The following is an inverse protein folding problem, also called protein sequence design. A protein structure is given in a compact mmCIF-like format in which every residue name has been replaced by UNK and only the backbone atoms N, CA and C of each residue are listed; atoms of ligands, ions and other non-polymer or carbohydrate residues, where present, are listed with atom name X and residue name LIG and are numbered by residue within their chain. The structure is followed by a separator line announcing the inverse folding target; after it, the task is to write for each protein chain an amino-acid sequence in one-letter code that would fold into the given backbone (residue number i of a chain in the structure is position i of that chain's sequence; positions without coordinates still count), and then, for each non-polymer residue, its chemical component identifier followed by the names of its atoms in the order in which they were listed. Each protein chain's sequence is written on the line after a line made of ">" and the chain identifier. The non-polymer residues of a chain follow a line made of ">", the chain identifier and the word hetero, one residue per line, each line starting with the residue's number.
data_IF_433290948981
#
_entry.id   IF_433290948981
#
_cell.length_a   1.000
_cell.length_b   1.000
_cell.length_c   1.000
_cell.angle_alpha   90.00
_cell.angle_beta   90.00
_cell.angle_gamma   90.00
#
_symmetry.space_group_name_H-M   'P 1'
#
loop_
_entity.id
_entity.type
_entity.pdbx_description
1 polymer ?
#
# COMPACT_ATOMS: atom_id res chain seq x y z
N UNK A 1 -51.26 10.02 56.08
CA UNK A 1 -51.18 11.66 55.25
C UNK A 1 -50.10 11.68 53.89
N UNK A 2 -50.42 11.61 52.89
CA UNK A 2 -50.41 12.58 51.77
C UNK A 2 -49.04 13.18 52.26
N UNK A 3 -48.11 12.94 51.17
CA UNK A 3 -48.66 13.48 49.61
C UNK A 3 -47.47 13.29 47.94
N UNK A 4 -47.58 12.83 47.37
CA UNK A 4 -47.56 12.33 46.23
C UNK A 4 -46.16 12.71 45.58
N UNK A 5 -45.35 11.91 44.41
CA UNK A 5 -45.63 11.31 43.41
C UNK A 5 -45.17 12.79 42.28
N UNK A 6 -43.96 12.18 41.71
CA UNK A 6 -44.36 12.71 39.84
C UNK A 6 -43.12 11.32 39.23
N UNK A 7 -43.58 10.89 38.75
CA UNK A 7 -42.49 9.44 37.40
C UNK A 7 -42.93 10.42 36.35
N UNK A 8 -41.80 10.34 35.64
CA UNK A 8 -41.60 10.27 33.95
C UNK A 8 -40.39 9.33 33.11
N UNK A 9 -40.66 8.31 33.06
CA UNK A 9 -40.29 7.50 31.66
C UNK A 9 -41.16 7.60 30.53
N UNK A 10 -39.44 7.56 29.50
CA UNK A 10 -39.61 6.79 28.41
C UNK A 10 -38.88 7.54 27.04
N UNK A 11 -37.70 6.89 26.39
CA UNK A 11 -37.45 6.53 25.30
C UNK A 11 -38.11 6.15 24.27
N UNK A 12 -37.76 6.85 22.84
CA UNK A 12 -36.65 5.77 22.38
C UNK A 12 -36.13 6.92 20.94
N UNK A 13 -34.73 6.06 20.66
CA UNK A 13 -34.39 6.91 19.22
C UNK A 13 -34.70 5.94 18.38
N UNK A 14 -34.28 6.11 16.50
CA UNK A 14 -33.08 6.44 16.26
C UNK A 14 -33.56 7.57 14.78
N UNK A 15 -32.61 8.52 14.36
CA UNK A 15 -32.66 8.23 12.73
C UNK A 15 -31.53 8.43 12.58
N UNK A 16 -30.91 7.33 11.29
CA UNK A 16 -30.02 7.27 10.60
C UNK A 16 -29.45 8.26 9.55
N UNK A 17 -28.45 8.99 9.60
CA UNK A 17 -28.47 9.67 8.16
C UNK A 17 -26.46 9.30 7.29
N UNK A 18 -26.83 8.59 6.46
CA UNK A 18 -25.68 8.36 5.76
C UNK A 18 -25.27 9.38 5.01
N UNK A 19 -24.26 9.77 4.74
CA UNK A 19 -23.13 10.91 3.78
C UNK A 19 -22.42 9.74 2.57
N UNK A 20 -23.46 10.33 1.60
CA UNK A 20 -23.15 10.23 0.13
C UNK A 20 -22.81 11.05 -0.88
N UNK A 21 -21.32 11.39 -1.39
CA UNK A 21 -20.92 11.66 -2.72
C UNK A 21 -21.65 13.62 -3.06
N UNK A 22 -20.69 13.66 -4.25
CA UNK A 22 -19.99 15.06 -4.47
C UNK A 22 -20.62 15.53 -5.93
N UNK A 23 -20.58 16.69 -5.80
CA UNK A 23 -20.42 17.34 -6.93
C UNK A 23 -21.37 18.14 -7.81
N UNK A 24 -20.67 19.54 -8.45
CA UNK A 24 -21.04 20.17 -9.44
C UNK A 24 -22.56 21.41 -9.13
N UNK A 25 -22.41 22.33 -8.95
CA UNK A 25 -21.75 23.51 -9.97
C UNK A 25 -22.18 23.94 -10.98
N UNK A 26 -22.97 25.48 -10.86
CA UNK A 26 -23.33 25.94 -12.34
C UNK A 26 -24.00 27.41 -11.20
N UNK A 27 -22.97 28.64 -11.82
CA UNK A 27 -23.20 29.81 -12.15
C UNK A 27 -24.47 30.58 -12.59
N UNK A 28 -24.87 31.99 -12.38
CA UNK A 28 -25.27 33.02 -12.69
C UNK A 28 -26.92 33.16 -12.51
N UNK A 29 -27.12 34.76 -12.14
CA UNK A 29 -27.69 35.96 -13.10
C UNK A 29 -29.16 35.72 -13.20
N UNK A 30 -29.83 36.54 -12.39
CA UNK A 30 -29.66 38.12 -12.52
C UNK A 30 -31.00 38.63 -11.93
N UNK A 31 -31.40 39.91 -11.66
CA UNK A 31 -32.09 40.72 -12.06
C UNK A 31 -33.60 40.21 -11.36
N UNK A 32 -34.74 41.60 -11.00
CA UNK A 32 -34.36 42.90 -10.60
C UNK A 32 -35.68 43.28 -9.96
N UNK A 33 -35.90 44.52 -9.71
CA UNK A 33 -36.57 45.30 -9.20
C UNK A 33 -37.75 44.97 -7.77
N UNK A 34 -38.12 45.63 -6.70
CA UNK A 34 -37.93 46.74 -6.02
C UNK A 34 -37.82 47.53 -4.94
N UNK A 35 -37.82 48.44 -4.79
CA UNK A 35 -38.50 49.78 -3.87
C UNK A 35 -38.97 49.68 -2.37
N UNK A 36 -38.48 49.77 -1.21
CA UNK A 36 -39.06 50.95 -0.53
C UNK A 36 -37.91 51.48 0.76
N UNK A 37 -38.20 52.53 0.62
CA UNK A 37 -37.20 53.33 1.58
C UNK A 37 -37.77 53.44 2.81
N UNK A 38 -36.96 53.54 3.90
CA UNK A 38 -36.74 53.76 4.94
C UNK A 38 -35.59 54.54 5.87
N UNK A 39 -34.93 55.98 5.87
CA UNK A 39 -33.77 56.28 6.20
C UNK A 39 -34.18 56.39 7.88
N UNK A 40 -32.59 55.98 8.61
CA UNK A 40 -32.65 55.88 9.75
C UNK A 40 -31.40 55.92 10.09
N UNK A 41 -30.36 57.16 10.05
CA UNK A 41 -29.36 56.95 10.76
C UNK A 41 -29.26 57.30 12.37
N UNK A 42 -27.93 56.53 12.92
CA UNK A 42 -27.87 57.04 14.27
C UNK A 42 -26.69 55.98 14.53
N UNK A 43 -26.18 56.90 14.43
CA UNK A 43 -24.20 56.83 15.35
C UNK A 43 -24.29 56.41 15.94
N UNK A 44 -23.18 55.20 16.44
CA UNK A 44 -23.27 54.41 17.39
C UNK A 44 -22.35 53.57 17.48
N UNK A 45 -20.91 53.80 16.80
CA UNK A 45 -19.60 53.12 16.28
C UNK A 45 -18.93 53.22 18.30
N UNK A 46 -19.73 52.24 19.53
CA UNK A 46 -19.17 52.19 20.45
C UNK A 46 -17.90 51.55 20.15
N UNK A 47 -17.01 52.26 20.11
CA UNK A 47 -14.99 51.51 20.63
C UNK A 47 -15.78 51.32 22.04
N UNK A 48 -16.17 49.95 22.28
CA UNK A 48 -15.27 49.77 23.80
C UNK A 48 -14.07 49.40 23.85
N UNK A 49 -13.21 50.77 23.92
CA UNK A 49 -12.07 50.85 24.99
C UNK A 49 -12.92 50.06 26.25
N UNK A 50 -12.92 48.81 26.38
CA UNK A 50 -12.74 48.10 27.33
C UNK A 50 -11.88 48.51 28.18
N UNK A 51 -12.09 49.61 29.50
CA UNK A 51 -10.85 49.30 30.57
C UNK A 51 -11.69 48.58 31.19
N UNK A 52 -10.36 47.46 31.48
CA UNK A 52 -10.29 46.26 32.16
C UNK A 52 -10.53 46.98 33.58
N UNK A 53 -11.91 46.16 34.41
CA UNK A 53 -12.29 46.14 35.63
C UNK A 53 -11.05 46.29 36.39
N UNK A 54 -10.98 47.23 37.65
CA UNK A 54 -9.92 46.73 38.66
C UNK A 54 -9.63 45.26 39.07
N UNK A 55 -10.78 44.48 38.62
CA UNK A 55 -10.93 43.26 39.18
C UNK A 55 -10.37 41.87 37.97
N UNK A 56 -10.26 43.08 36.68
CA UNK A 56 -9.54 41.95 35.65
C UNK A 56 -8.24 42.07 35.92
N UNK A 57 -7.79 43.04 36.23
CA UNK A 57 -6.26 43.87 36.18
C UNK A 57 -5.66 43.36 37.33
N UNK A 58 -6.47 42.85 38.34
CA UNK A 58 -6.14 42.27 39.81
C UNK A 58 -5.70 40.62 39.20
N UNK A 59 -6.86 40.16 38.98
CA UNK A 59 -6.69 38.63 38.79
C UNK A 59 -5.69 38.32 37.67
N UNK A 60 -5.42 39.33 37.20
CA UNK A 60 -4.01 39.58 35.78
C UNK A 60 -2.65 39.23 36.15
N UNK A 61 -3.13 40.34 37.61
CA UNK A 61 -1.33 40.80 37.92
C UNK A 61 -1.31 39.44 39.53
N UNK A 62 -2.19 38.83 40.12
CA UNK A 62 -1.86 37.87 40.67
C UNK A 62 -1.95 36.58 40.02
N UNK A 63 -2.08 35.99 39.05
CA UNK A 63 -1.52 35.09 37.71
C UNK A 63 -0.35 35.20 37.58
N UNK A 64 0.02 36.63 37.03
CA UNK A 64 1.39 36.82 36.25
C UNK A 64 2.29 37.34 37.95
N UNK A 65 1.65 37.05 39.40
CA UNK A 65 2.94 37.28 40.46
C UNK A 65 2.93 35.72 40.68
N UNK A 66 2.19 34.66 40.48
CA UNK A 66 2.17 33.38 40.46
C UNK A 66 3.28 32.27 39.66
N UNK A 67 3.38 33.49 38.21
CA UNK A 67 4.57 32.67 37.39
C UNK A 67 5.57 33.30 37.95
N UNK A 68 5.82 34.71 38.79
CA UNK A 68 7.15 35.20 38.75
C UNK A 68 7.64 34.48 40.49
N UNK A 69 7.14 33.49 41.37
CA UNK A 69 7.47 33.05 42.38
C UNK A 69 7.98 31.44 42.05
N UNK A 70 8.27 31.19 41.48
CA UNK A 70 8.88 29.96 40.85
C UNK A 70 7.64 28.78 40.65
N UNK A 71 7.55 27.96 39.80
CA UNK A 71 6.77 26.83 39.49
C UNK A 71 6.40 25.84 40.70
N UNK A 72 5.15 25.30 40.03
CA UNK A 72 4.61 24.34 41.60
C UNK A 72 5.80 23.41 42.57
N UNK A 73 6.00 24.65 43.43
CA UNK A 73 6.78 23.90 44.75
C UNK A 73 6.47 22.84 45.38
N UNK A 74 7.06 22.32 46.16
CA UNK A 74 6.62 20.66 46.65
C UNK A 74 6.98 20.88 48.02
N UNK A 75 6.26 19.85 48.75
CA UNK A 75 6.80 19.55 50.18
C UNK A 75 8.09 18.76 50.59
N UNK A 76 8.41 18.77 51.05
CA UNK A 76 9.84 18.33 51.56
C UNK A 76 9.51 16.36 51.49
N UNK A 77 10.55 15.77 50.84
CA UNK A 77 10.27 14.14 50.71
C UNK A 77 9.24 13.83 50.47
N UNK A 78 8.54 14.05 49.61
CA UNK A 78 7.48 13.96 49.00
C UNK A 78 7.47 12.96 47.75
N UNK A 79 6.89 12.20 47.48
CA UNK A 79 7.50 11.38 46.16
C UNK A 79 5.93 11.53 45.36
N UNK A 80 6.26 11.40 44.26
CA UNK A 80 4.79 11.05 43.29
C UNK A 80 5.12 10.58 41.69
N UNK A 81 4.22 9.95 40.97
CA UNK A 81 4.35 9.53 39.86
C UNK A 81 4.73 10.65 38.77
N UNK A 82 5.98 10.36 38.08
CA UNK A 82 6.35 11.33 36.99
C UNK A 82 6.61 10.93 35.54
N UNK A 83 6.21 11.64 34.62
CA UNK A 83 6.58 11.06 33.49
C UNK A 83 6.65 12.53 32.57
N UNK A 84 8.43 12.40 31.77
CA UNK A 84 8.44 13.91 30.90
C UNK A 84 8.42 14.03 29.15
N UNK A 85 7.82 12.13 29.15
CA UNK A 85 7.55 11.86 27.49
C UNK A 85 6.57 12.53 26.77
N UNK A 86 6.01 12.59 25.82
CA UNK A 86 4.89 13.14 24.89
C UNK A 86 3.48 12.93 25.36
N UNK A 87 2.46 13.40 25.11
CA UNK A 87 0.99 13.26 26.11
C UNK A 87 0.13 12.02 25.06
N UNK A 88 -0.11 11.33 25.76
CA UNK A 88 -0.44 9.90 25.18
C UNK A 88 0.64 8.31 24.87
N UNK A 89 1.52 8.64 25.43
CA UNK A 89 2.79 7.58 25.04
C UNK A 89 3.20 7.04 26.46
N UNK A 90 2.57 7.94 28.02
CA UNK A 90 2.53 6.73 28.98
C UNK A 90 1.48 5.74 28.98
N UNK A 91 2.12 4.58 29.60
CA UNK A 91 1.89 3.12 29.61
C UNK A 91 1.31 2.50 28.77
N UNK A 92 2.06 2.72 27.04
CA UNK A 92 2.46 1.99 25.75
C UNK A 92 3.35 1.61 25.73
N UNK A 93 3.21 0.61 25.46
CA UNK A 93 4.46 -0.28 24.94
C UNK A 93 5.49 -0.53 26.00
N UNK A 94 6.88 -0.32 25.46
CA UNK A 94 7.91 0.09 26.86
C UNK A 94 7.76 1.87 27.89
N UNK A 95 7.02 1.80 26.96
CA UNK A 95 7.16 3.35 28.08
C UNK A 95 6.45 3.74 29.83
N UNK A 96 7.26 3.47 30.38
CA UNK A 96 6.21 3.67 31.64
C UNK A 96 6.89 4.80 32.11
N UNK A 97 5.95 5.52 33.30
CA UNK A 97 6.21 6.42 34.54
C UNK A 97 7.18 6.19 35.52
N UNK A 98 7.40 7.15 35.37
CA UNK A 98 8.68 7.18 37.18
C UNK A 98 8.46 7.62 38.10
N UNK A 99 9.15 7.80 39.22
CA UNK A 99 9.28 8.52 40.77
C UNK A 99 9.76 9.58 40.86
N UNK A 100 9.39 10.79 40.78
CA UNK A 100 10.36 11.77 41.36
C UNK A 100 9.85 12.56 42.89
N UNK A 101 10.86 12.76 43.49
CA UNK A 101 11.06 13.06 44.73
C UNK A 101 11.26 14.39 45.25
N UNK A 102 10.77 15.12 46.32
CA UNK A 102 11.05 16.82 46.18
C UNK A 102 12.07 16.82 47.55
N UNK A 103 13.24 17.56 46.62
CA UNK A 103 14.76 18.09 47.77
C UNK A 103 14.01 18.93 48.71
N UNK A 104 15.26 18.87 49.42
CA UNK A 104 15.42 20.37 50.79
C UNK A 104 14.87 21.46 50.16
N UNK A 105 15.54 22.01 49.31
CA UNK A 105 14.73 23.00 48.55
C UNK A 105 13.24 23.50 47.70
N UNK A 106 12.66 22.62 47.87
CA UNK A 106 11.16 22.40 47.69
C UNK A 106 11.18 22.44 45.95
N UNK A 107 11.83 21.32 45.91
CA UNK A 107 12.06 21.53 43.52
C UNK A 107 12.09 19.72 43.85
N UNK A 108 11.62 19.48 42.79
CA UNK A 108 11.28 18.30 41.92
C UNK A 108 13.04 18.05 41.46
N UNK A 109 13.33 16.85 41.90
CA UNK A 109 14.25 15.87 41.55
C UNK A 109 13.91 15.62 39.60
N UNK A 110 14.82 15.00 39.19
CA UNK A 110 14.52 13.71 38.09
C UNK A 110 13.84 12.94 38.01
N UNK A 111 12.97 12.33 37.14
CA UNK A 111 11.49 11.54 37.03
C UNK A 111 12.65 10.11 37.19
N UNK A 112 12.93 9.54 38.03
CA UNK A 112 13.35 8.29 38.20
C UNK A 112 12.70 7.40 37.96
N UNK A 113 13.34 6.00 36.67
CA UNK A 113 12.83 4.98 36.75
C UNK A 113 11.58 5.27 35.15
N UNK A 114 11.83 6.33 35.11
CA UNK A 114 10.87 6.26 33.52
C UNK A 114 11.71 5.74 32.60
N UNK A 115 10.49 5.33 31.46
CA UNK A 115 11.09 4.80 30.33
C UNK A 115 10.50 5.62 29.34
N UNK A 116 11.26 6.55 28.48
CA UNK A 116 10.43 7.38 27.52
C UNK A 116 10.59 6.81 25.90
N UNK A 117 10.22 7.27 24.90
CA UNK A 117 9.78 7.00 23.49
C UNK A 117 10.99 6.81 22.66
N UNK A 118 11.55 5.62 22.33
CA UNK A 118 12.58 6.01 21.63
C UNK A 118 12.27 5.33 20.27
N UNK A 119 13.17 5.23 18.94
CA UNK A 119 13.51 5.04 17.68
C UNK A 119 12.82 3.24 18.16
N UNK A 120 11.50 2.91 16.96
CA UNK A 120 11.55 1.73 16.74
C UNK A 120 12.77 0.35 16.35
N UNK A 121 12.70 -0.38 17.14
CA UNK A 121 13.08 -1.92 16.68
C UNK A 121 12.93 -2.62 16.12
N UNK A 122 12.75 -3.13 15.18
CA UNK A 122 12.05 -4.62 15.41
C UNK A 122 12.36 -6.14 16.19
N UNK A 123 11.59 -5.63 17.31
CA UNK A 123 12.03 -6.54 18.61
C UNK A 123 10.53 -6.71 19.24
N UNK A 124 9.80 -6.66 18.69
CA UNK A 124 8.01 -7.39 18.75
C UNK A 124 7.19 -6.05 19.92
N UNK A 125 8.02 -5.41 20.39
CA UNK A 125 7.92 -3.99 21.09
C UNK A 125 7.43 -2.66 20.80
N UNK A 126 7.05 -1.99 21.27
CA UNK A 126 6.54 -0.89 20.81
C UNK A 126 6.99 0.07 21.18
N UNK A 127 8.30 0.85 20.73
CA UNK A 127 10.20 1.35 21.62
C UNK A 127 9.46 3.18 21.36
N UNK A 128 8.60 3.50 20.55
CA UNK A 128 8.08 5.15 20.13
C UNK A 128 6.93 5.24 20.86
N UNK A 129 6.22 4.18 21.75
CA UNK A 129 4.82 4.06 22.44
C UNK A 129 4.01 4.96 21.59
N UNK A 130 3.90 4.73 20.52
CA UNK A 130 2.39 5.19 19.53
C UNK A 130 1.47 4.03 19.77
N UNK A 131 1.63 2.77 20.42
CA UNK A 131 0.50 2.29 20.29
C UNK A 131 0.55 0.95 19.06
N UNK A 132 1.47 1.16 18.21
CA UNK A 132 1.87 0.28 16.86
C UNK A 132 3.23 -0.62 17.28
N UNK A 133 3.47 -1.97 17.12
CA UNK A 133 4.91 -2.84 17.71
C UNK A 133 5.37 -2.81 16.00
N UNK A 134 6.29 -2.30 16.34
CA UNK A 134 7.21 -2.31 15.09
C UNK A 134 7.15 -1.89 13.79
N UNK A 135 6.25 -0.51 14.20
CA UNK A 135 6.46 0.57 12.79
C UNK A 135 7.72 1.55 12.20
N UNK A 136 7.48 1.03 11.15
CA UNK A 136 8.45 1.00 9.94
C UNK A 136 9.11 0.16 9.72
N UNK A 137 9.17 -1.24 10.76
CA UNK A 137 9.53 -2.22 9.84
C UNK A 137 8.40 -3.43 9.46
N UNK A 138 6.49 -2.66 9.37
CA UNK A 138 5.92 -2.94 9.15
C UNK A 138 5.01 -4.25 8.81
N UNK A 139 5.96 -4.85 8.15
CA UNK A 139 5.72 -6.45 7.96
C UNK A 139 6.13 -7.51 8.68
N UNK A 140 6.22 -7.69 9.74
CA UNK A 140 6.64 -8.56 11.00
C UNK A 140 5.87 -9.37 10.85
N UNK A 141 5.82 -10.67 10.20
CA UNK A 141 4.49 -11.60 10.30
C UNK A 141 4.00 -11.41 9.28
N UNK A 142 3.95 -10.67 8.62
CA UNK A 142 2.99 -10.20 6.91
C UNK A 142 3.80 -11.10 5.69
N UNK A 143 3.32 -11.25 4.51
CA UNK A 143 3.49 -12.44 3.63
C UNK A 143 4.74 -11.78 2.48
N UNK A 144 5.58 -12.28 1.80
CA UNK A 144 6.63 -11.57 1.40
C UNK A 144 7.12 -12.55 -0.01
N UNK A 145 7.40 -11.73 -0.49
CA UNK A 145 8.18 -12.80 -2.03
C UNK A 145 9.87 -12.28 -2.45
N UNK A 146 10.24 -12.85 -2.99
CA UNK A 146 11.31 -13.36 -2.99
C UNK A 146 12.14 -11.67 -4.14
N UNK A 147 13.17 -11.00 -3.48
CA UNK A 147 12.84 -9.96 -4.57
C UNK A 147 13.50 -10.06 -5.45
N UNK A 148 12.91 -9.52 -6.56
CA UNK A 148 13.08 -9.83 -8.14
C UNK A 148 12.51 -10.64 -8.94
N UNK A 149 11.81 -11.56 -7.74
CA UNK A 149 11.13 -13.13 -8.42
C UNK A 149 10.04 -13.02 -9.12
N UNK A 150 10.44 -13.54 -10.29
CA UNK A 150 9.44 -13.56 -11.33
C UNK A 150 9.17 -14.97 -11.51
N UNK A 151 8.74 -15.58 -12.55
CA UNK A 151 8.18 -16.82 -13.13
C UNK A 151 7.90 -17.98 -12.00
N UNK A 152 8.64 -18.75 -12.12
CA UNK A 152 8.95 -20.32 -11.33
C UNK A 152 9.41 -19.16 -9.77
N UNK A 153 10.08 -18.76 -10.56
CA UNK A 153 10.90 -18.47 -9.11
C UNK A 153 10.30 -17.75 -7.88
N UNK A 154 8.79 -17.31 -7.89
CA UNK A 154 8.09 -16.27 -7.10
C UNK A 154 7.51 -17.13 -6.47
N UNK A 155 8.99 -17.25 -5.14
CA UNK A 155 8.22 -18.19 -3.97
C UNK A 155 7.98 -16.94 -2.66
N UNK A 156 7.02 -17.20 -2.17
CA UNK A 156 6.05 -16.56 -0.69
C UNK A 156 6.82 -17.04 0.48
N UNK A 157 7.07 -15.80 1.01
CA UNK A 157 7.67 -16.56 2.48
C UNK A 157 6.81 -15.37 3.95
N UNK A 158 7.31 -15.12 4.59
CA UNK A 158 7.12 -14.22 5.93
C UNK A 158 8.18 -13.07 5.89
N UNK A 159 7.97 -12.34 6.76
CA UNK A 159 8.96 -11.26 7.01
C UNK A 159 9.31 -11.59 8.50
N UNK A 160 10.42 -11.35 8.77
CA UNK A 160 11.30 -11.69 10.22
C UNK A 160 12.08 -10.14 10.38
N UNK A 161 11.82 -10.05 11.82
CA UNK A 161 13.02 -9.43 12.15
C UNK A 161 14.57 -9.82 11.96
N UNK A 162 15.54 -9.06 11.50
CA UNK A 162 16.83 -9.32 11.92
C UNK A 162 17.18 -9.66 12.78
N UNK A 163 18.47 -10.67 13.29
CA UNK A 163 18.74 -10.91 14.48
C UNK A 163 18.82 -9.75 15.58
N UNK A 164 19.64 -8.44 15.24
CA UNK A 164 19.78 -7.92 15.27
C UNK A 164 18.82 -6.13 15.48
N UNK A 165 17.63 -7.02 15.10
CA UNK A 165 16.13 -6.12 15.63
C UNK A 165 16.85 -4.52 14.60
N UNK A 166 17.19 -4.51 13.91
CA UNK A 166 17.36 -3.51 13.10
C UNK A 166 16.62 -3.11 11.54
N UNK A 167 16.22 -4.60 11.20
CA UNK A 167 15.85 -4.41 9.27
C UNK A 167 14.93 -5.89 9.73
N UNK A 168 13.96 -5.81 8.44
CA UNK A 168 13.12 -6.89 8.24
C UNK A 168 13.96 -7.78 7.13
N UNK A 169 13.71 -9.19 7.18
CA UNK A 169 14.18 -9.96 6.13
C UNK A 169 12.79 -10.79 5.40
N UNK A 170 13.09 -11.04 4.28
CA UNK A 170 11.84 -12.07 3.47
C UNK A 170 12.60 -13.37 3.92
N UNK A 171 11.95 -14.61 4.30
CA UNK A 171 12.90 -15.58 4.25
C UNK A 171 12.15 -16.61 3.09
N UNK A 172 11.65 -16.29 2.36
CA UNK A 172 10.94 -16.60 0.61
C UNK A 172 12.40 -17.55 0.30
N UNK A 173 11.69 -18.39 -0.05
CA UNK A 173 12.64 -19.91 -0.72
C UNK A 173 13.29 -19.40 -1.28
N UNK A 174 14.70 -19.04 -1.98
CA UNK A 174 15.68 -18.93 -2.92
C UNK A 174 15.57 -20.21 -3.75
N UNK A 175 14.65 -20.06 -5.05
CA UNK A 175 14.55 -20.64 -6.33
C UNK A 175 15.60 -20.42 -7.68
N UNK A 176 16.70 -21.01 -7.79
CA UNK A 176 17.65 -20.39 -8.74
C UNK A 176 17.14 -20.83 -10.28
N UNK A 177 17.23 -19.50 -11.26
CA UNK A 177 17.06 -19.75 -12.83
C UNK A 177 17.71 -21.26 -13.03
N UNK A 178 16.68 -21.62 -14.03
CA UNK A 178 16.93 -22.55 -14.65
C UNK A 178 16.80 -22.27 -15.77
N UNK A 179 17.61 -23.42 -17.02
CA UNK A 179 17.17 -22.75 -18.77
C UNK A 179 15.63 -23.41 -18.82
N UNK A 180 15.10 -22.43 -19.68
CA UNK A 180 13.97 -22.35 -20.30
C UNK A 180 13.53 -24.15 -20.77
N UNK A 181 12.09 -23.97 -20.41
CA UNK A 181 11.55 -25.39 -20.87
C UNK A 181 10.33 -25.38 -21.94
N UNK A 182 9.72 -25.61 -22.58
CA UNK A 182 8.74 -25.35 -23.18
C UNK A 182 7.52 -25.92 -22.96
N UNK A 183 7.11 -25.19 -21.37
CA UNK A 183 6.10 -25.50 -20.65
C UNK A 183 5.05 -24.42 -20.22
N UNK A 184 5.28 -22.70 -20.78
CA UNK A 184 4.65 -21.87 -20.60
C UNK A 184 5.04 -21.37 -19.59
N UNK A 185 6.09 -21.63 -18.40
CA UNK A 185 6.18 -20.85 -17.30
C UNK A 185 7.85 -20.70 -17.50
N UNK A 186 8.26 -19.43 -17.22
CA UNK A 186 9.34 -18.47 -16.63
C UNK A 186 10.36 -18.89 -15.68
N UNK A 187 10.84 -20.18 -16.27
CA UNK A 187 12.00 -21.58 -15.37
C UNK A 187 13.20 -20.26 -14.85
N UNK A 188 13.87 -19.47 -15.99
CA UNK A 188 15.09 -18.67 -15.96
C UNK A 188 14.61 -17.37 -15.14
N UNK A 189 13.28 -17.04 -15.11
CA UNK A 189 12.68 -15.90 -13.71
C UNK A 189 13.06 -14.56 -14.18
N UNK A 190 13.58 -14.24 -16.16
CA UNK A 190 13.52 -13.15 -16.72
C UNK A 190 12.86 -12.17 -16.56
N UNK A 191 11.32 -12.56 -16.83
CA UNK A 191 9.99 -12.38 -16.30
C UNK A 191 9.13 -12.67 -18.41
N UNK A 192 10.13 -13.07 -19.48
CA UNK A 192 9.55 -13.49 -20.61
C UNK A 192 8.93 -14.89 -19.95
N UNK A 193 8.57 -15.85 -21.18
CA UNK A 193 8.20 -17.52 -21.25
C UNK A 193 8.33 -17.32 -21.72
N UNK A 194 9.29 -18.70 -21.92
CA UNK A 194 9.63 -19.86 -23.15
C UNK A 194 10.23 -18.85 -24.23
N UNK A 195 10.72 -17.97 -23.78
CA UNK A 195 11.91 -17.34 -24.73
C UNK A 195 13.41 -18.16 -25.74
N UNK A 196 13.70 -18.63 -24.97
CA UNK A 196 15.07 -19.12 -24.47
C UNK A 196 14.81 -20.53 -24.84
N UNK A 197 13.98 -21.55 -25.42
CA UNK A 197 13.41 -22.80 -25.19
C UNK A 197 14.14 -24.00 -25.85
N UNK A 198 15.86 -23.81 -25.97
CA UNK A 198 16.53 -24.72 -26.22
C UNK A 198 16.39 -26.00 -25.55
N UNK A 199 15.48 -26.71 -25.93
CA UNK A 199 16.13 -27.72 -27.09
C UNK A 199 15.18 -28.05 -28.22
N UNK A 200 13.96 -27.42 -27.77
CA UNK A 200 13.03 -28.18 -29.10
C UNK A 200 13.15 -27.16 -30.23
N UNK A 201 13.65 -26.34 -30.48
CA UNK A 201 13.18 -24.69 -31.43
C UNK A 201 14.02 -25.37 -32.77
N UNK A 202 14.54 -26.27 -32.64
CA UNK A 202 15.59 -26.39 -33.61
C UNK A 202 15.06 -28.14 -34.15
N UNK A 203 15.12 -28.83 -33.32
CA UNK A 203 14.56 -30.29 -33.57
C UNK A 203 13.98 -30.41 -34.71
N UNK A 204 14.32 -31.45 -35.24
CA UNK A 204 13.78 -32.11 -36.54
C UNK A 204 12.92 -32.99 -36.51
N UNK A 205 11.60 -32.94 -37.12
CA UNK A 205 10.33 -33.72 -36.35
C UNK A 205 9.45 -34.08 -37.96
N UNK A 206 8.66 -34.98 -37.72
CA UNK A 206 7.85 -35.06 -38.88
C UNK A 206 6.34 -34.60 -38.26
N UNK A 207 6.30 -33.88 -39.18
CA UNK A 207 4.71 -33.26 -39.41
C UNK A 207 3.12 -34.06 -39.66
N UNK A 208 3.62 -35.40 -40.23
CA UNK A 208 2.89 -36.20 -40.22
C UNK A 208 1.40 -35.87 -42.38
N UNK A 209 2.32 -34.61 -42.56
CA UNK A 209 1.46 -34.13 -43.58
C UNK A 209 2.94 -35.53 -44.72
N UNK A 210 2.17 -34.86 -46.11
CA UNK A 210 2.79 -35.83 -47.16
C UNK A 210 3.83 -34.93 -47.82
N UNK A 211 4.53 -35.69 -48.79
CA UNK A 211 5.36 -34.87 -49.37
C UNK A 211 6.22 -34.28 -48.95
N UNK A 212 6.60 -32.90 -49.79
CA UNK A 212 8.34 -32.07 -49.24
C UNK A 212 7.87 -31.79 -47.88
N UNK A 213 6.32 -31.53 -47.54
CA UNK A 213 5.83 -31.33 -46.12
C UNK A 213 5.53 -32.13 -45.03
N UNK A 214 6.38 -33.02 -45.35
CA UNK A 214 6.57 -34.53 -44.23
C UNK A 214 7.90 -33.43 -43.09
N UNK A 215 8.82 -32.88 -43.55
CA UNK A 215 9.95 -32.63 -42.77
C UNK A 215 9.53 -31.44 -42.28
N UNK A 216 9.51 -31.19 -40.67
CA UNK A 216 9.02 -30.15 -39.83
C UNK A 216 10.41 -29.86 -38.65
N UNK A 217 10.48 -28.64 -38.11
CA UNK A 217 11.03 -28.12 -36.95
C UNK A 217 10.37 -28.13 -36.17
N UNK A 218 10.40 -28.71 -34.55
CA UNK A 218 9.55 -28.16 -33.46
C UNK A 218 9.98 -26.75 -33.09
N UNK A 219 8.84 -26.35 -32.75
CA UNK A 219 9.14 -24.88 -32.33
C UNK A 219 7.93 -24.91 -30.96
N UNK A 220 8.33 -23.67 -29.81
CA UNK A 220 7.70 -23.54 -28.96
C UNK A 220 6.68 -22.80 -29.22
N UNK A 221 5.53 -22.96 -28.86
CA UNK A 221 3.90 -22.50 -29.12
C UNK A 221 3.52 -22.58 -28.09
N UNK A 222 3.17 -21.02 -27.38
CA UNK A 222 2.64 -21.75 -26.10
C UNK A 222 2.57 -22.13 -25.28
N UNK A 223 3.90 -22.92 -25.00
CA UNK A 223 3.96 -23.64 -23.82
C UNK A 223 3.78 -24.95 -24.23
N UNK A 224 3.60 -25.65 -25.68
CA UNK A 224 3.56 -26.52 -26.30
C UNK A 224 4.54 -26.88 -27.37
N UNK A 225 5.27 -28.11 -27.82
CA UNK A 225 6.18 -28.27 -28.63
C UNK A 225 5.48 -28.56 -29.68
N UNK A 226 4.97 -27.59 -30.66
CA UNK A 226 4.57 -27.86 -31.88
C UNK A 226 5.34 -28.20 -33.12
N UNK A 227 5.20 -29.59 -33.63
CA UNK A 227 6.06 -29.64 -34.79
C UNK A 227 5.28 -28.63 -36.54
N UNK A 228 6.10 -27.72 -36.73
CA UNK A 228 6.01 -26.86 -37.99
C UNK A 228 6.55 -27.06 -39.40
N UNK A 229 5.87 -27.37 -39.93
CA UNK A 229 6.25 -27.23 -41.43
C UNK A 229 7.40 -26.81 -41.42
N UNK A 230 8.52 -27.48 -42.78
CA UNK A 230 9.89 -26.86 -43.23
C UNK A 230 9.12 -25.88 -44.51
N UNK A 231 8.22 -26.77 -45.38
CA UNK A 231 7.97 -26.14 -46.40
C UNK A 231 6.37 -26.11 -46.50
N UNK A 232 5.78 -24.61 -47.17
CA UNK A 232 4.28 -24.48 -46.80
C UNK A 232 4.00 -25.22 -48.34
N UNK A 233 2.68 -25.80 -47.89
CA UNK A 233 2.06 -26.03 -49.39
C UNK A 233 1.99 -25.21 -50.31
N UNK A 234 2.61 -25.94 -52.23
CA UNK A 234 2.82 -24.50 -53.11
C UNK A 234 1.87 -25.54 -54.01
N UNK A 235 1.78 -24.70 -54.83
CA UNK A 235 1.63 -25.66 -56.55
C UNK A 235 2.18 -26.52 -57.03
N UNK A 236 1.57 -27.48 -57.51
CA UNK A 236 1.75 -28.71 -57.84
C UNK A 236 3.02 -28.26 -59.12
N UNK A 237 3.94 -28.36 -59.15
CA UNK A 237 5.34 -28.68 -60.14
C UNK A 237 5.28 -30.04 -60.60
N UNK A 238 5.06 -30.56 -62.30
CA UNK A 238 5.41 -31.92 -62.63
C UNK A 238 7.21 -32.43 -62.33
N UNK A 239 7.59 -32.59 -61.10
CA UNK A 239 9.17 -32.75 -60.43
C UNK A 239 9.22 -34.05 -59.81
N UNK A 240 8.02 -35.09 -59.63
CA UNK A 240 7.94 -36.43 -58.88
C UNK A 240 7.87 -36.29 -57.57
N UNK A 241 7.54 -34.80 -57.43
CA UNK A 241 7.22 -34.58 -55.69
C UNK A 241 5.57 -33.93 -55.21
N UNK A 242 5.34 -34.32 -54.02
CA UNK A 242 4.34 -33.92 -53.75
C UNK A 242 4.34 -32.38 -53.40
N UNK A 243 3.72 -31.56 -53.94
CA UNK A 243 4.61 -30.03 -53.95
C UNK A 243 3.25 -29.34 -53.05
N UNK A 244 2.21 -29.86 -53.26
CA UNK A 244 0.83 -29.29 -52.78
C UNK A 244 0.31 -29.79 -50.99
N UNK A 245 1.42 -31.52 -51.06
CA UNK A 245 1.18 -31.70 -50.06
C UNK A 245 -0.01 -32.40 -49.72
N UNK A 246 -1.24 -32.75 -50.61
CA UNK A 246 -2.52 -33.60 -51.01
C UNK A 246 -2.32 -35.21 -50.66
N UNK A 247 -0.73 -35.62 -50.70
CA UNK A 247 -0.76 -36.84 -50.52
C UNK A 247 -0.91 -37.76 -52.14
N UNK A 248 -0.79 -36.61 -53.49
CA UNK A 248 -0.46 -37.72 -54.53
C UNK A 248 0.66 -36.65 -55.15
N UNK A 249 0.93 -37.40 -55.94
CA UNK A 249 2.20 -36.79 -57.13
C UNK A 249 2.07 -36.38 -57.95
N UNK A 250 2.36 -35.33 -58.76
CA UNK A 250 2.14 -34.48 -59.99
C UNK A 250 0.70 -34.16 -60.55
N UNK A 251 -0.38 -34.30 -59.23
CA UNK A 251 -2.05 -34.23 -59.74
C UNK A 251 -1.86 -32.34 -59.88
N UNK A 252 -2.89 -32.04 -60.76
CA UNK A 252 -2.98 -30.79 -61.03
C UNK A 252 -1.93 -29.54 -61.66
N UNK A 253 -0.87 -30.10 -62.41
CA UNK A 253 0.05 -29.74 -62.51
C UNK A 253 0.00 -28.24 -63.14
N UNK A 254 0.68 -27.40 -62.63
CA UNK A 254 1.05 -25.74 -63.19
C UNK A 254 2.29 -25.73 -64.08
N UNK A 255 2.78 -24.74 -64.95
CA UNK A 255 4.27 -24.67 -65.56
C UNK A 255 4.87 -23.83 -63.97
N UNK A 256 6.39 -24.41 -63.86
CA UNK A 256 7.12 -23.41 -63.10
C UNK A 256 6.98 -22.13 -62.80
N UNK A 257 6.76 -21.24 -63.93
CA UNK A 257 6.46 -20.01 -63.77
C UNK A 257 4.96 -19.59 -63.22
N UNK A 258 4.50 -20.64 -63.66
CA UNK A 258 2.87 -20.08 -62.78
C UNK A 258 2.86 -20.72 -61.24
N UNK A 259 3.67 -21.59 -60.69
CA UNK A 259 3.68 -22.14 -59.57
C UNK A 259 4.69 -20.57 -58.66
N UNK A 260 5.63 -20.17 -59.25
CA UNK A 260 6.14 -19.24 -58.64
C UNK A 260 5.49 -18.00 -58.19
N UNK A 261 4.66 -18.11 -59.35
CA UNK A 261 3.57 -16.47 -58.98
C UNK A 261 2.59 -16.90 -57.16
N UNK A 262 2.52 -17.98 -57.28
CA UNK A 262 1.41 -18.92 -56.28
C UNK A 262 1.96 -18.98 -55.01
N UNK A 263 3.37 -19.03 -54.49
CA UNK A 263 4.42 -19.65 -53.82
C UNK A 263 5.06 -18.28 -53.34
N UNK A 264 4.24 -16.97 -53.07
CA UNK A 264 4.98 -15.93 -52.74
C UNK A 264 5.84 -15.76 -51.34
N UNK A 265 6.98 -15.53 -51.70
CA UNK A 265 8.05 -15.19 -50.70
C UNK A 265 8.06 -13.64 -50.99
#
# INVERSE_FOLDING_TARGET
>A
MLVTDRNCGHHPIPARVQADGPGRGIRARGLSLAASIACGLVAGFVTALGCATSDQVLEKRLREQELAEGGPTCHERVSEACYTGPKGTSGRGACKAGTRTCDGAGQWGECSGQVLPATESCNRNDDDCDGIVDNGFERDGALCFFKGAKGACRTQGVWHCSADGKESTCDAKVVRPQAETCNAIDDDCDGETDEDSVPVDAQACTTGKSGVCQAGTNKCVNGQTRCVQNIQPGAEICNKQDDDCDGRIDNDCVSESAARKQGGM
#
